data_IF_933868910962
#
_entry.id   IF_933868910962
#
_cell.length_a   1.000
_cell.length_b   1.000
_cell.length_c   1.000
_cell.angle_alpha   90.00
_cell.angle_beta   90.00
_cell.angle_gamma   90.00
#
_symmetry.space_group_name_H-M   'P 1'
#
loop_
_entity.id
_entity.type
_entity.pdbx_description
1 polymer ?
#
# COMPACT_ATOMS: atom_id res chain seq x y z
N UNK A 1 -16.63 -5.42 22.67
CA UNK A 1 -16.61 -3.55 23.47
C UNK A 1 -16.69 -3.05 22.23
N UNK A 2 -16.89 -3.38 20.90
CA UNK A 2 -17.21 -2.10 19.49
C UNK A 2 -19.17 -1.66 19.91
N UNK A 3 -19.46 -1.63 20.63
CA UNK A 3 -21.01 -1.49 21.13
C UNK A 3 -21.14 -0.16 21.73
N UNK A 4 -20.68 0.44 22.55
CA UNK A 4 -20.62 1.60 23.30
C UNK A 4 -20.63 2.29 22.40
N UNK A 5 -19.70 2.56 21.77
CA UNK A 5 -19.38 3.75 20.95
C UNK A 5 -20.64 4.02 19.70
N UNK A 6 -20.96 2.78 19.15
CA UNK A 6 -21.75 3.17 18.29
C UNK A 6 -23.72 3.30 18.35
N UNK A 7 -23.61 2.44 19.99
CA UNK A 7 -24.79 2.80 20.29
C UNK A 7 -25.47 4.10 20.71
N UNK A 8 -24.57 4.42 21.25
CA UNK A 8 -24.77 5.98 21.21
C UNK A 8 -25.27 6.63 19.62
N UNK A 9 -24.35 6.77 18.87
CA UNK A 9 -24.57 7.00 17.94
C UNK A 9 -25.95 6.93 17.27
N UNK A 10 -26.40 5.50 16.92
CA UNK A 10 -27.41 5.01 16.85
C UNK A 10 -28.53 5.81 17.39
N UNK A 11 -28.86 5.91 18.61
CA UNK A 11 -29.96 6.40 19.02
C UNK A 11 -30.03 8.04 19.07
N UNK A 12 -28.48 8.80 18.02
CA UNK A 12 -28.74 10.30 17.82
C UNK A 12 -29.23 10.06 16.79
N UNK A 13 -28.76 9.04 15.97
CA UNK A 13 -28.44 9.12 14.09
C UNK A 13 -30.30 8.49 13.80
N UNK A 14 -30.96 7.60 14.99
CA UNK A 14 -32.25 7.44 13.99
C UNK A 14 -32.97 7.88 14.80
N UNK A 15 -33.12 8.96 15.63
CA UNK A 15 -34.02 10.16 16.50
C UNK A 15 -33.79 11.71 16.26
N UNK A 16 -32.84 11.86 15.21
CA UNK A 16 -32.52 13.37 15.03
C UNK A 16 -31.81 13.65 13.12
N UNK A 17 -31.80 12.53 12.85
CA UNK A 17 -31.07 12.75 11.26
C UNK A 17 -30.09 13.45 10.87
N UNK A 18 -29.47 13.35 11.92
CA UNK A 18 -28.02 14.33 12.02
C UNK A 18 -27.21 13.97 10.78
N UNK A 19 -26.38 15.10 10.00
CA UNK A 19 -25.86 14.30 9.43
C UNK A 19 -23.94 14.25 9.63
N UNK A 20 -23.54 13.31 9.28
CA UNK A 20 -22.84 12.79 9.51
C UNK A 20 -21.20 12.15 8.58
N UNK A 21 -20.65 12.36 8.78
CA UNK A 21 -19.45 11.74 7.95
C UNK A 21 -18.58 10.50 9.40
N UNK A 22 -18.29 9.25 8.03
CA UNK A 22 -17.77 8.35 8.16
C UNK A 22 -16.27 8.10 7.69
N UNK A 23 -15.24 8.27 8.11
CA UNK A 23 -14.04 8.71 7.23
C UNK A 23 -12.82 7.30 7.62
N UNK A 24 -13.10 6.64 6.70
CA UNK A 24 -11.79 5.42 6.45
C UNK A 24 -10.59 5.88 6.58
N UNK A 25 -10.16 4.82 7.25
CA UNK A 25 -8.53 5.16 7.53
C UNK A 25 -7.33 4.07 7.48
N UNK A 26 -8.23 3.61 6.86
CA UNK A 26 -7.53 1.87 6.00
C UNK A 26 -6.99 2.85 5.11
N UNK A 27 -5.40 1.82 4.72
CA UNK A 27 -4.93 1.89 4.13
C UNK A 27 -5.08 1.03 2.18
N UNK A 28 -6.49 1.37 1.89
CA UNK A 28 -6.66 0.93 0.57
C UNK A 28 -7.02 1.56 0.06
N UNK A 29 -7.02 1.36 -2.06
CA UNK A 29 -7.57 2.02 -2.82
C UNK A 29 -8.97 2.74 -2.66
N UNK A 30 -9.29 3.78 -2.83
CA UNK A 30 -11.00 4.66 -2.67
C UNK A 30 -11.56 3.69 -1.36
N UNK A 31 -10.78 4.13 0.03
CA UNK A 31 -11.38 3.39 0.97
C UNK A 31 -12.78 4.00 1.44
N UNK A 32 -12.95 5.00 1.21
CA UNK A 32 -14.22 5.74 1.56
C UNK A 32 -15.51 4.85 0.42
N UNK A 33 -15.01 4.70 -1.17
CA UNK A 33 -16.07 4.09 -1.49
C UNK A 33 -16.21 2.82 -1.21
N UNK A 34 -15.09 2.18 -0.60
CA UNK A 34 -15.38 0.80 -0.05
C UNK A 34 -16.13 0.39 1.03
N UNK A 35 -15.90 1.88 2.16
CA UNK A 35 -16.52 1.77 3.25
C UNK A 35 -18.00 2.00 3.25
N UNK A 36 -18.55 3.19 2.42
CA UNK A 36 -19.65 3.19 1.72
C UNK A 36 -20.46 2.29 1.10
N UNK A 37 -19.99 1.40 0.21
CA UNK A 37 -20.47 0.11 -0.12
C UNK A 37 -20.38 -1.24 0.90
N UNK A 38 -19.83 -1.58 2.29
CA UNK A 38 -19.85 -1.88 2.87
C UNK A 38 -21.19 -1.72 3.93
N UNK A 39 -20.97 -0.29 4.31
CA UNK A 39 -22.11 -0.02 4.91
C UNK A 39 -23.71 -0.02 4.63
N UNK A 40 -23.54 0.39 3.09
CA UNK A 40 -25.06 0.09 2.35
C UNK A 40 -25.80 -1.44 1.98
N UNK A 41 -24.54 -2.45 2.27
CA UNK A 41 -24.89 -3.69 1.73
C UNK A 41 -24.89 -4.11 3.48
N UNK A 42 -24.85 -3.73 4.06
CA UNK A 42 -25.31 -4.08 5.60
C UNK A 42 -26.30 -3.49 6.29
N UNK A 43 -26.68 -1.98 5.92
CA UNK A 43 -28.19 -1.40 5.82
C UNK A 43 -29.23 -2.21 5.38
N UNK A 44 -29.25 -2.50 3.86
CA UNK A 44 -29.79 -3.52 2.83
C UNK A 44 -30.16 -5.06 3.65
N UNK A 45 -29.11 -5.75 4.40
CA UNK A 45 -29.42 -6.99 5.00
C UNK A 45 -30.24 -6.33 6.45
N UNK A 46 -30.13 -5.65 7.32
CA UNK A 46 -30.78 -4.81 8.71
C UNK A 46 -32.05 -5.00 7.87
N UNK A 47 -32.37 -4.04 6.97
CA UNK A 47 -33.32 -4.01 6.05
C UNK A 47 -34.64 -5.57 6.01
N UNK A 48 -33.98 -6.03 5.25
CA UNK A 48 -34.55 -7.54 4.62
C UNK A 48 -34.85 -8.32 6.02
N UNK A 49 -33.81 -8.40 7.35
CA UNK A 49 -33.66 -8.82 8.69
C UNK A 49 -35.01 -7.97 9.79
N UNK A 50 -35.59 -6.78 8.87
CA UNK A 50 -36.84 -6.52 9.84
C UNK A 50 -35.60 -5.11 11.05
N UNK A 51 -34.63 -4.81 10.76
CA UNK A 51 -34.24 -4.09 11.89
C UNK A 51 -34.08 -3.10 11.71
N UNK A 52 -34.42 -2.66 10.31
CA UNK A 52 -34.49 -0.88 10.39
C UNK A 52 -35.28 -0.84 9.25
N UNK A 53 -36.07 0.15 9.04
CA UNK A 53 -37.14 0.94 7.77
C UNK A 53 -36.42 1.40 6.04
N UNK A 54 -37.18 1.88 6.02
CA UNK A 54 -36.97 2.19 4.56
C UNK A 54 -36.35 4.01 4.49
N UNK A 55 -36.64 4.57 5.65
CA UNK A 55 -36.24 5.59 5.94
C UNK A 55 -34.80 5.83 6.41
N UNK A 56 -34.45 4.63 7.51
CA UNK A 56 -32.65 4.80 7.25
C UNK A 56 -32.18 4.58 6.00
N UNK A 57 -32.60 3.63 5.11
CA UNK A 57 -32.30 3.12 4.02
C UNK A 57 -31.32 4.43 3.21
N UNK A 58 -33.00 5.70 2.92
CA UNK A 58 -32.67 6.89 2.37
C UNK A 58 -31.54 7.82 3.00
N UNK A 59 -31.99 7.34 4.58
CA UNK A 59 -31.11 8.74 5.26
C UNK A 59 -29.67 7.69 5.01
N UNK A 60 -29.11 6.73 5.24
CA UNK A 60 -27.36 6.59 4.72
C UNK A 60 -26.84 5.85 3.10
N UNK A 61 -28.18 6.51 2.26
CA UNK A 61 -27.88 6.64 0.82
C UNK A 61 -27.81 8.05 0.37
N UNK A 62 -28.27 9.08 1.04
CA UNK A 62 -27.91 10.36 0.58
C UNK A 62 -26.67 11.06 1.55
N UNK A 63 -25.57 11.43 0.28
CA UNK A 63 -23.95 11.66 0.95
C UNK A 63 -24.37 12.74 1.45
N UNK A 64 -25.43 13.55 1.07
CA UNK A 64 -25.46 15.02 1.66
C UNK A 64 -25.40 14.80 2.93
N UNK A 65 -26.11 13.52 3.68
CA UNK A 65 -26.62 13.37 5.07
C UNK A 65 -25.48 12.90 5.58
N UNK A 66 -25.01 11.63 5.01
CA UNK A 66 -24.02 10.56 5.49
C UNK A 66 -22.69 10.86 4.66
N UNK A 67 -22.11 11.27 4.57
CA UNK A 67 -20.66 11.13 3.60
C UNK A 67 -19.71 10.10 4.42
N UNK A 68 -18.79 9.82 3.19
CA UNK A 68 -18.39 8.95 3.40
C UNK A 68 -16.41 9.46 2.51
N UNK A 69 -16.36 10.28 3.44
CA UNK A 69 -15.16 11.18 2.55
C UNK A 69 -13.82 10.15 2.61
N UNK A 70 -13.08 10.22 1.21
CA UNK A 70 -11.65 9.25 0.87
C UNK A 70 -10.98 9.87 1.70
N UNK A 71 -9.74 8.81 1.89
CA UNK A 71 -8.19 9.17 2.86
C UNK A 71 -7.44 8.81 2.05
N UNK A 72 -6.05 9.00 1.65
CA UNK A 72 -5.03 8.84 1.14
C UNK A 72 -3.81 9.00 2.43
N UNK A 73 -3.92 8.13 2.88
CA UNK A 73 -2.64 7.49 4.25
C UNK A 73 -1.23 7.15 3.67
N UNK A 74 -0.38 7.93 4.29
CA UNK A 74 0.99 7.21 4.24
C UNK A 74 2.05 7.17 5.50
N UNK A 75 1.67 6.39 6.56
CA UNK A 75 2.79 6.67 7.46
C UNK A 75 2.73 5.34 8.03
N UNK A 76 4.23 5.11 7.91
CA UNK A 76 4.40 3.46 8.60
C UNK A 76 4.73 3.52 10.05
N UNK A 77 3.95 2.13 10.44
CA UNK A 77 4.00 2.01 11.89
C UNK A 77 3.80 0.25 11.73
N UNK A 78 5.33 0.27 12.30
CA UNK A 78 6.02 -1.18 12.58
C UNK A 78 5.65 -1.68 14.19
N UNK A 79 5.89 -2.62 14.30
CA UNK A 79 5.97 -2.94 15.96
C UNK A 79 7.03 -2.41 16.42
N UNK A 80 7.14 -2.11 17.53
CA UNK A 80 8.34 -1.91 18.25
C UNK A 80 9.62 -2.42 18.54
N UNK A 81 10.51 -1.77 18.28
CA UNK A 81 11.93 -2.13 17.95
C UNK A 81 12.48 -2.63 19.48
N UNK A 82 12.95 -3.69 19.57
CA UNK A 82 13.80 -3.97 21.30
C UNK A 82 14.56 -3.04 21.40
N UNK A 83 15.41 -2.39 20.11
CA UNK A 83 16.83 -1.89 20.49
C UNK A 83 15.83 -0.54 21.00
N UNK A 84 14.93 0.26 19.99
CA UNK A 84 14.36 1.32 20.73
C UNK A 84 13.73 1.60 22.04
N UNK A 85 13.06 0.51 22.41
CA UNK A 85 12.43 0.33 23.98
C UNK A 85 13.57 0.29 24.79
N UNK A 86 14.81 -0.08 24.52
CA UNK A 86 15.68 0.15 25.31
C UNK A 86 16.36 1.29 25.59
N UNK A 87 16.79 2.25 24.28
CA UNK A 87 17.14 3.44 24.01
C UNK A 87 16.09 4.39 24.73
N UNK A 88 14.96 3.82 25.05
CA UNK A 88 13.63 4.72 25.79
C UNK A 88 14.34 5.03 27.30
N UNK A 89 14.23 3.49 27.32
CA UNK A 89 14.22 3.04 28.41
C UNK A 89 15.76 4.03 29.41
N UNK A 90 16.78 3.96 28.76
CA UNK A 90 17.90 4.93 29.17
C UNK A 90 17.76 6.53 29.59
N UNK A 91 17.20 6.88 28.47
CA UNK A 91 16.50 8.70 28.53
C UNK A 91 15.30 8.56 29.84
N UNK A 92 15.07 7.43 30.62
CA UNK A 92 14.20 7.49 31.55
C UNK A 92 12.69 7.15 31.52
N UNK A 93 12.12 6.68 30.35
CA UNK A 93 10.73 6.23 29.62
C UNK A 93 10.99 4.63 30.64
N UNK A 94 9.37 5.28 31.24
CA UNK A 94 9.30 3.52 32.16
C UNK A 94 8.56 2.65 31.26
N UNK A 95 8.13 1.42 31.72
CA UNK A 95 7.43 0.31 31.10
C UNK A 95 7.42 0.23 29.53
N UNK A 96 8.62 -0.22 28.79
CA UNK A 96 8.81 -0.68 27.43
C UNK A 96 8.55 -1.76 27.00
N UNK A 97 8.03 -2.20 28.15
CA UNK A 97 7.64 -3.93 27.69
C UNK A 97 6.32 -4.11 27.51
N UNK A 98 5.86 -4.99 26.36
CA UNK A 98 4.53 -5.12 25.63
C UNK A 98 3.80 -6.23 26.68
N UNK A 99 2.57 -5.68 26.64
CA UNK A 99 1.24 -6.29 27.48
C UNK A 99 0.95 -7.30 26.64
N UNK A 100 1.05 -8.65 27.19
CA UNK A 100 0.37 -10.16 26.82
C UNK A 100 -0.60 -10.80 27.19
N UNK A 101 -2.22 -9.95 27.04
CA UNK A 101 -3.58 -10.50 27.50
C UNK A 101 -3.27 -12.16 27.78
N UNK A 102 -4.79 -12.28 28.57
CA UNK A 102 -5.16 -13.79 28.53
C UNK A 102 -5.54 -13.96 27.06
N UNK A 103 -5.96 -13.32 26.37
CA UNK A 103 -6.24 -13.95 24.87
C UNK A 103 -5.37 -13.73 24.19
N UNK A 104 -4.17 -13.69 24.31
CA UNK A 104 -2.77 -13.55 23.36
C UNK A 104 -2.84 -12.43 22.71
N UNK A 105 -3.42 -11.14 23.25
CA UNK A 105 -3.26 -9.93 22.18
C UNK A 105 -2.18 -9.53 22.48
N UNK A 106 -1.04 -8.81 21.77
CA UNK A 106 -0.28 -7.64 22.10
C UNK A 106 -0.24 -6.76 22.09
N UNK A 107 -0.39 -5.91 23.51
CA UNK A 107 -0.44 -4.59 23.34
C UNK A 107 0.96 -3.55 23.79
N UNK A 108 1.29 -3.43 22.47
CA UNK A 108 2.59 -2.42 22.24
C UNK A 108 2.33 -1.06 23.34
N UNK A 109 3.79 -0.90 24.38
CA UNK A 109 3.95 0.37 25.32
C UNK A 109 3.98 1.61 23.79
N UNK A 110 4.39 1.29 22.73
CA UNK A 110 4.33 2.91 22.14
C UNK A 110 4.42 2.40 20.57
N UNK A 111 4.37 3.44 19.62
CA UNK A 111 4.34 3.58 18.34
C UNK A 111 5.38 4.01 17.89
N UNK A 112 6.38 2.88 17.08
CA UNK A 112 7.36 2.82 16.26
C UNK A 112 7.27 3.36 14.97
N UNK A 113 6.81 4.79 14.62
CA UNK A 113 5.98 5.50 13.75
C UNK A 113 7.35 6.30 12.93
N UNK A 114 7.36 6.13 11.51
CA UNK A 114 8.61 6.81 10.46
C UNK A 114 8.32 8.30 10.79
N UNK A 115 9.65 9.21 10.27
CA UNK A 115 9.22 10.24 10.41
C UNK A 115 8.15 10.87 9.07
N UNK A 116 8.35 10.51 7.90
CA UNK A 116 7.46 10.99 6.70
C UNK A 116 5.83 10.36 6.75
N UNK A 117 4.57 11.46 6.79
CA UNK A 117 3.74 11.39 6.98
C UNK A 117 2.72 11.77 6.05
N UNK A 118 2.06 11.53 5.40
CA UNK A 118 0.96 12.31 4.74
C UNK A 118 -0.66 11.87 4.62
N UNK A 119 -0.76 12.77 5.03
CA UNK A 119 -2.56 12.16 5.36
C UNK A 119 -3.71 13.17 4.45
N UNK A 120 -3.72 12.84 3.33
CA UNK A 120 -4.32 13.64 2.39
C UNK A 120 -6.51 13.39 2.73
N UNK A 121 -7.48 14.35 2.95
CA UNK A 121 -8.48 13.76 3.32
C UNK A 121 -9.69 14.68 2.47
N UNK A 122 -10.60 14.36 1.71
CA UNK A 122 -11.81 14.68 0.98
C UNK A 122 -12.78 15.77 1.91
N UNK A 123 -12.47 16.90 1.71
CA UNK A 123 -12.87 17.96 2.10
C UNK A 123 -14.37 17.50 2.37
N UNK A 124 -15.18 16.64 2.49
CA UNK A 124 -16.87 16.27 2.57
C UNK A 124 -17.55 15.85 3.79
N UNK A 125 -17.75 16.97 4.68
CA UNK A 125 -18.27 17.00 5.90
C UNK A 125 -19.97 17.59 6.00
N UNK A 126 -20.91 16.90 6.13
CA UNK A 126 -21.99 17.80 5.81
C UNK A 126 -22.45 18.22 7.16
N UNK A 127 -21.83 17.64 8.25
CA UNK A 127 -22.09 18.19 9.79
C UNK A 127 -21.13 19.47 10.06
N UNK A 128 -19.95 19.81 9.30
CA UNK A 128 -18.60 20.29 9.32
C UNK A 128 -17.57 19.65 9.91
N UNK A 129 -15.91 20.14 10.60
CA UNK A 129 -14.96 19.49 10.78
C UNK A 129 -14.58 20.39 11.74
N UNK A 130 -13.44 20.01 12.30
CA UNK A 130 -12.16 20.65 13.13
C UNK A 130 -10.86 21.03 11.82
N UNK A 131 -10.65 21.97 12.27
CA UNK A 131 -9.72 22.77 11.22
C UNK A 131 -8.23 21.38 11.20
N UNK A 132 -8.48 20.50 10.77
CA UNK A 132 -7.44 18.98 10.23
C UNK A 132 -6.56 19.73 10.01
N UNK A 133 -6.81 20.62 8.80
CA UNK A 133 -5.16 20.76 7.52
C UNK A 133 -4.05 21.54 8.86
N UNK A 134 -4.54 22.01 10.35
CA UNK A 134 -3.58 22.45 10.98
C UNK A 134 -2.39 21.67 11.54
N UNK A 135 -3.03 20.46 11.38
CA UNK A 135 -1.93 19.41 11.67
C UNK A 135 -0.63 18.84 10.75
N UNK A 136 0.00 19.08 11.03
CA UNK A 136 1.12 18.32 10.41
C UNK A 136 1.10 17.28 9.34
N UNK A 137 1.36 17.63 8.52
CA UNK A 137 1.36 16.17 7.37
C UNK A 137 -0.30 16.15 6.54
N UNK A 138 -1.15 17.06 7.09
CA UNK A 138 -2.61 16.64 6.97
C UNK A 138 -2.76 17.91 6.03
N UNK A 139 -3.57 17.32 4.80
CA UNK A 139 -4.34 17.82 3.85
C UNK A 139 -5.77 17.48 3.70
N UNK A 140 -6.20 18.94 3.19
CA UNK A 140 -7.52 18.76 3.11
C UNK A 140 -8.12 19.25 1.32
N UNK A 141 -8.54 18.54 0.71
CA UNK A 141 -8.81 18.64 -0.97
C UNK A 141 -10.52 18.09 -1.39
N UNK A 142 -10.15 18.36 -2.38
CA UNK A 142 -11.67 17.85 -3.33
C UNK A 142 -11.30 15.99 -3.37
N UNK A 143 -11.86 15.40 -3.95
CA UNK A 143 -12.02 13.51 -4.08
C UNK A 143 -11.35 13.69 -5.08
N UNK A 144 -11.09 14.35 -6.32
CA UNK A 144 -10.26 13.91 -7.07
C UNK A 144 -8.42 14.20 -7.16
N UNK A 145 -8.41 14.92 -6.14
CA UNK A 145 -6.68 14.97 -5.12
C UNK A 145 -6.54 14.35 -4.79
N UNK A 146 -7.77 13.91 -3.82
CA UNK A 146 -6.72 12.48 -2.89
C UNK A 146 -6.46 11.37 -3.84
N UNK A 147 -7.45 11.24 -4.99
CA UNK A 147 -7.41 10.04 -5.60
C UNK A 147 -6.32 10.57 -6.46
N UNK A 148 -5.72 11.24 -6.93
CA UNK A 148 -4.60 11.65 -7.89
C UNK A 148 -3.19 11.49 -6.76
N UNK A 149 -3.52 11.64 -5.30
CA UNK A 149 -2.11 11.82 -4.37
C UNK A 149 -2.50 10.07 -4.25
N UNK A 150 -3.21 9.51 -3.93
CA UNK A 150 -3.19 7.64 -3.84
C UNK A 150 -2.49 7.52 -5.29
N UNK A 151 -3.13 7.77 -6.02
CA UNK A 151 -2.48 7.16 -7.33
C UNK A 151 -0.89 7.63 -7.43
N UNK A 152 -0.50 8.94 -7.64
CA UNK A 152 0.92 9.03 -7.39
C UNK A 152 1.73 8.42 -6.56
N UNK A 153 1.74 7.96 -4.90
CA UNK A 153 2.48 6.82 -4.33
C UNK A 153 2.25 5.50 -4.60
N UNK A 154 0.81 5.12 -4.88
CA UNK A 154 0.55 3.35 -5.39
C UNK A 154 1.63 3.15 -6.52
N UNK A 155 0.98 3.96 -7.84
CA UNK A 155 1.44 3.40 -8.57
C UNK A 155 2.45 3.66 -9.33
N UNK A 156 3.50 4.88 -8.78
CA UNK A 156 4.36 4.92 -9.68
C UNK A 156 5.43 5.65 -8.57
N UNK A 157 5.15 6.16 -7.24
CA UNK A 157 6.86 6.83 -6.53
C UNK A 157 7.39 5.76 -5.80
N UNK A 158 6.36 5.01 -5.02
CA UNK A 158 6.59 4.15 -4.03
C UNK A 158 6.52 2.61 -4.23
N UNK A 159 5.34 2.08 -4.18
CA UNK A 159 4.64 0.79 -4.25
C UNK A 159 5.84 -0.04 -5.66
N UNK A 160 5.87 0.70 -6.94
CA UNK A 160 6.66 0.28 -7.92
C UNK A 160 8.05 -0.38 -7.58
N UNK A 161 8.58 0.58 -6.50
CA UNK A 161 9.88 0.34 -6.07
C UNK A 161 10.31 -0.78 -5.40
N UNK A 162 8.99 -1.09 -4.76
CA UNK A 162 8.88 -2.06 -3.54
C UNK A 162 8.78 -3.27 -4.13
N UNK A 163 7.79 -3.47 -5.47
CA UNK A 163 7.34 -4.76 -6.14
C UNK A 163 8.78 -5.19 -6.98
N UNK A 164 9.96 -4.02 -7.58
CA UNK A 164 10.28 -4.75 -8.41
C UNK A 164 11.46 -4.81 -7.72
N UNK A 165 12.17 -4.07 -6.49
CA UNK A 165 12.95 -4.92 -5.92
C UNK A 165 13.03 -5.81 -4.98
N UNK A 166 11.83 -5.62 -4.31
CA UNK A 166 12.20 -6.97 -2.91
C UNK A 166 11.92 -8.19 -3.49
N UNK A 167 11.16 -9.03 -4.45
CA UNK A 167 11.49 -10.02 -5.29
C UNK A 167 13.02 -10.20 -5.54
N UNK A 168 13.72 -9.41 -6.36
CA UNK A 168 15.20 -9.93 -6.41
C UNK A 168 15.90 -9.20 -4.91
N UNK A 169 15.82 -8.89 -4.38
CA UNK A 169 16.41 -9.00 -2.77
C UNK A 169 15.96 -10.30 -2.41
N UNK A 170 15.09 -10.87 -2.37
CA UNK A 170 14.99 -12.19 -1.92
C UNK A 170 16.57 -13.52 -2.65
N UNK A 171 16.03 -13.29 -3.72
CA UNK A 171 16.93 -14.10 -5.09
C UNK A 171 18.03 -13.44 -4.54
N UNK A 172 18.75 -12.31 -4.13
CA UNK A 172 19.90 -12.33 -3.53
C UNK A 172 20.65 -12.10 -2.51
N UNK A 173 19.58 -13.18 -1.24
CA UNK A 173 19.69 -13.07 0.00
C UNK A 173 19.72 -12.31 0.62
N UNK A 174 19.28 -11.02 0.39
CA UNK A 174 18.94 -9.96 1.77
C UNK A 174 17.98 -10.04 1.92
N UNK A 175 17.89 -9.67 3.27
CA UNK A 175 16.72 -10.09 4.83
C UNK A 175 15.88 -8.81 4.31
N UNK A 176 16.44 -7.58 4.78
CA UNK A 176 16.20 -6.32 4.84
C UNK A 176 16.33 -5.35 3.42
N UNK A 177 14.82 -4.69 3.76
CA UNK A 177 15.09 -3.83 2.06
C UNK A 177 15.97 -2.98 2.42
N UNK A 178 16.20 -2.23 3.44
CA UNK A 178 16.53 -0.77 3.95
C UNK A 178 18.39 -1.16 3.92
N UNK A 179 18.46 -2.66 4.28
CA UNK A 179 20.05 -3.13 4.15
C UNK A 179 20.89 -3.39 2.57
N UNK A 180 19.58 -3.87 1.83
CA UNK A 180 20.14 -4.33 0.45
C UNK A 180 20.41 -3.02 -0.33
N UNK A 181 19.01 -1.51 -0.08
CA UNK A 181 19.22 -0.33 -0.54
C UNK A 181 20.71 0.16 -0.21
N UNK A 182 20.91 0.21 1.04
CA UNK A 182 22.21 1.02 1.55
C UNK A 182 24.02 0.04 1.01
N UNK A 183 23.42 -0.99 0.70
CA UNK A 183 25.07 -1.84 0.75
C UNK A 183 25.12 -2.04 -0.68
N UNK A 184 23.98 -2.07 -1.62
CA UNK A 184 23.91 -2.94 -3.00
C UNK A 184 23.41 -1.73 -3.71
N UNK A 185 24.95 -0.81 -4.36
CA UNK A 185 24.88 0.08 -5.77
C UNK A 185 23.78 -0.02 -6.55
N UNK A 186 23.75 -1.30 -7.13
CA UNK A 186 22.87 -1.84 -8.51
C UNK A 186 21.52 -1.77 -7.85
N UNK A 187 20.77 -2.32 -6.82
CA UNK A 187 19.90 -1.94 -6.61
C UNK A 187 19.30 -1.12 -5.84
N UNK A 188 20.23 -0.06 -5.85
CA UNK A 188 19.74 1.26 -5.30
C UNK A 188 19.67 2.34 -6.29
N UNK A 189 20.58 1.72 -7.53
CA UNK A 189 20.69 2.39 -9.23
C UNK A 189 18.81 2.25 -9.87
N UNK A 190 18.75 0.91 -9.68
CA UNK A 190 17.39 0.07 -10.51
C UNK A 190 16.55 1.10 -9.55
N UNK A 191 16.17 1.10 -8.04
CA UNK A 191 15.27 2.09 -7.33
C UNK A 191 15.14 3.16 -8.08
N UNK A 192 16.19 4.35 -7.82
CA UNK A 192 16.49 5.29 -8.26
C UNK A 192 15.97 5.66 -10.13
N UNK A 193 16.22 4.39 -11.35
CA UNK A 193 15.70 4.24 -12.44
C UNK A 193 13.87 4.59 -12.32
N UNK A 194 13.42 3.45 -11.14
CA UNK A 194 12.23 3.10 -11.43
C UNK A 194 11.05 4.15 -10.92
N UNK A 195 11.80 5.09 -10.05
CA UNK A 195 11.23 6.29 -8.95
C UNK A 195 11.31 7.41 -10.05
N UNK A 196 12.72 7.77 -10.45
CA UNK A 196 13.09 9.48 -11.04
C UNK A 196 12.91 9.20 -12.69
N UNK A 197 13.41 7.98 -13.03
CA UNK A 197 13.84 8.12 -14.49
C UNK A 197 12.59 7.53 -15.23
N UNK A 198 11.88 6.45 -14.77
CA UNK A 198 10.34 5.71 -14.84
C UNK A 198 9.41 6.63 -14.98
N UNK A 199 9.47 6.44 -13.56
CA UNK A 199 8.32 6.86 -12.74
C UNK A 199 7.89 8.82 -12.76
N UNK A 200 8.48 9.35 -12.60
CA UNK A 200 8.46 10.99 -12.79
C UNK A 200 8.03 11.32 -13.97
N UNK A 201 8.57 11.12 -14.87
CA UNK A 201 7.99 11.56 -15.96
C UNK A 201 6.66 11.69 -16.29
N UNK A 202 5.97 10.46 -16.17
CA UNK A 202 4.54 10.20 -16.41
C UNK A 202 3.78 10.06 -15.28
N UNK A 203 4.05 10.83 -13.86
CA UNK A 203 3.16 11.14 -12.54
C UNK A 203 2.61 11.92 -12.33
N UNK A 204 0.82 11.71 -12.50
CA UNK A 204 0.08 12.92 -12.39
C UNK A 204 0.51 13.69 -10.78
N UNK A 205 0.66 15.02 -11.05
CA UNK A 205 0.63 15.75 -9.72
C UNK A 205 -0.77 16.12 -9.54
N UNK A 206 -0.85 15.96 -8.21
CA UNK A 206 -1.69 16.05 -7.73
C UNK A 206 -1.95 17.57 -6.64
N UNK A 207 -1.08 18.50 -7.30
CA UNK A 207 -1.22 20.12 -6.71
C UNK A 207 -0.95 20.37 -5.67
N UNK A 208 -0.79 19.41 -4.48
CA UNK A 208 -1.16 19.53 -3.05
C UNK A 208 0.74 18.47 -2.59
N UNK A 209 0.80 17.79 -3.02
CA UNK A 209 2.28 16.98 -2.27
C UNK A 209 2.56 17.08 -4.00
N UNK A 210 4.50 17.46 -4.06
CA UNK A 210 5.31 17.44 -5.15
C UNK A 210 5.68 16.03 -5.26
N UNK A 211 5.26 15.28 -6.17
CA UNK A 211 6.09 13.98 -6.72
C UNK A 211 7.32 13.88 -6.53
N UNK A 212 8.24 14.95 -6.99
CA UNK A 212 9.76 14.91 -6.84
C UNK A 212 9.80 14.78 -5.25
N UNK A 213 9.58 16.16 -4.59
CA UNK A 213 9.84 16.02 -3.44
C UNK A 213 9.26 15.04 -2.11
N UNK A 214 8.04 14.12 -2.82
CA UNK A 214 7.48 12.67 -2.72
C UNK A 214 8.89 12.05 -2.34
N UNK A 215 9.39 11.44 -3.88
CA UNK A 215 10.36 10.99 -4.48
C UNK A 215 11.42 11.19 -3.18
N UNK A 216 12.03 12.57 -3.51
CA UNK A 216 13.87 12.52 -2.36
C UNK A 216 13.42 12.57 -1.19
N UNK A 217 11.97 12.45 -0.50
CA UNK A 217 11.74 12.10 0.73
C UNK A 217 12.04 10.37 1.27
N UNK A 218 11.36 9.67 -0.08
CA UNK A 218 11.64 8.20 0.20
C UNK A 218 12.84 8.05 -0.29
N UNK A 219 13.50 8.47 -0.77
CA UNK A 219 14.99 7.69 -0.88
C UNK A 219 16.23 8.75 0.47
N UNK A 220 16.01 10.06 1.04
CA UNK A 220 16.64 10.23 1.87
C UNK A 220 16.59 9.70 3.24
N UNK A 221 15.11 9.36 3.37
CA UNK A 221 14.33 9.21 5.12
C UNK A 221 14.20 8.00 4.75
N UNK A 222 13.31 7.31 4.39
CA UNK A 222 12.36 6.32 4.36
C UNK A 222 13.25 4.74 4.11
N UNK A 223 13.51 4.81 2.46
CA UNK A 223 14.52 3.62 2.01
C UNK A 223 15.75 3.46 2.75
N UNK A 224 16.17 4.30 3.24
CA UNK A 224 17.43 3.80 3.99
C UNK A 224 17.25 3.54 5.38
N UNK A 225 16.33 3.71 6.02
CA UNK A 225 15.84 3.75 7.40
C UNK A 225 15.92 2.17 7.46
N UNK A 226 16.73 1.29 8.40
CA UNK A 226 16.46 0.47 8.84
C UNK A 226 15.83 -0.38 10.13
N UNK A 227 15.20 0.42 10.92
CA UNK A 227 14.26 0.50 12.06
C UNK A 227 13.27 0.30 11.26
N UNK A 228 12.51 0.51 10.32
CA UNK A 228 11.40 0.28 9.75
C UNK A 228 11.36 -1.27 9.72
N UNK A 229 12.54 -1.91 9.56
CA UNK A 229 12.60 -3.56 9.75
C UNK A 229 11.85 -4.23 8.32
N UNK A 230 11.68 -3.90 7.37
CA UNK A 230 10.84 -4.00 5.93
C UNK A 230 11.66 -5.13 5.64
N UNK A 231 10.74 -6.30 5.32
CA UNK A 231 12.02 -7.34 4.77
C UNK A 231 11.20 -7.68 3.33
N UNK A 232 12.47 -7.95 2.47
CA UNK A 232 11.85 -8.22 1.27
C UNK A 232 11.03 -9.50 1.01
N UNK A 233 11.00 -9.92 1.66
CA UNK A 233 10.26 -11.46 1.33
C UNK A 233 8.64 -10.53 2.30
N UNK A 234 8.75 -9.61 2.75
CA UNK A 234 7.14 -9.27 3.35
C UNK A 234 6.89 -8.44 1.41
N UNK A 235 7.62 -8.00 1.17
CA UNK A 235 7.58 -7.22 -0.12
C UNK A 235 6.90 -7.51 -1.42
N UNK A 236 7.31 -8.85 -1.01
CA UNK A 236 7.20 -9.71 -2.45
C UNK A 236 5.73 -10.50 -2.22
N UNK A 237 4.96 -10.10 -0.81
CA UNK A 237 3.63 -10.45 -1.00
C UNK A 237 2.51 -9.90 -2.08
N UNK A 238 1.86 -10.75 -2.30
CA UNK A 238 0.91 -10.79 -3.89
C UNK A 238 0.83 -10.01 -4.62
N UNK A 239 2.56 -9.99 -5.30
CA UNK A 239 2.69 -9.51 -6.54
C UNK A 239 1.93 -9.32 -7.46
N UNK A 240 1.49 -10.75 -7.73
CA UNK A 240 1.14 -10.84 -8.77
C UNK A 240 -0.29 -9.96 -9.12
N UNK A 241 -0.72 -9.98 -7.64
CA UNK A 241 -2.17 -8.95 -7.70
C UNK A 241 -1.63 -7.33 -8.26
N UNK A 242 -0.56 -6.77 -7.68
CA UNK A 242 -0.18 -5.69 -7.64
C UNK A 242 0.53 -5.46 -9.41
N UNK A 243 1.50 -6.06 -9.98
CA UNK A 243 1.92 -5.91 -11.35
C UNK A 243 1.08 -5.20 -12.28
N UNK A 244 -0.28 -5.63 -12.55
CA UNK A 244 -1.16 -4.31 -13.46
C UNK A 244 -1.28 -3.03 -12.85
N UNK A 245 -1.44 -3.30 -11.82
CA UNK A 245 -1.70 -1.76 -11.12
C UNK A 245 -0.09 -0.75 -10.88
N UNK A 246 0.68 -1.45 -10.34
CA UNK A 246 2.29 -0.64 -9.90
C UNK A 246 3.10 -0.55 -11.36
N UNK A 247 3.11 -1.62 -12.28
CA UNK A 247 4.06 -0.99 -13.64
C UNK A 247 2.70 -1.38 -14.51
N UNK A 248 1.73 -1.85 -14.92
CA UNK A 248 0.53 -1.46 -15.70
C UNK A 248 0.45 -0.43 -15.92
N UNK A 249 0.22 0.59 -14.90
CA UNK A 249 -0.13 1.90 -14.95
C UNK A 249 0.90 3.22 -15.13
N UNK A 250 2.51 2.92 -15.12
CA UNK A 250 3.02 3.94 -15.73
C UNK A 250 3.89 3.40 -17.39
N UNK A 251 3.31 1.97 -17.90
CA UNK A 251 3.74 1.38 -18.86
C UNK A 251 2.84 1.76 -19.64
N UNK A 252 1.33 2.08 -19.55
CA UNK A 252 0.33 2.90 -20.13
C UNK A 252 0.64 4.17 -20.57
N UNK A 253 0.88 4.48 -19.41
CA UNK A 253 1.35 6.82 -19.44
C UNK A 253 2.10 6.82 -20.26
N UNK A 254 3.50 5.78 -20.32
CA UNK A 254 4.49 5.66 -21.52
C UNK A 254 3.81 5.85 -22.92
N UNK A 255 2.94 4.84 -23.25
CA UNK A 255 2.33 4.61 -24.43
C UNK A 255 1.86 6.05 -24.73
N UNK A 256 0.69 6.67 -23.62
CA UNK A 256 -0.14 7.61 -24.15
C UNK A 256 0.79 8.65 -24.54
N UNK A 257 1.70 8.56 -23.55
CA UNK A 257 2.59 10.03 -23.55
C UNK A 257 3.69 10.55 -24.66
N UNK A 258 4.12 9.28 -25.11
CA UNK A 258 5.44 9.20 -25.84
C UNK A 258 5.32 7.67 -27.12
N UNK A 259 4.20 6.82 -27.39
CA UNK A 259 3.37 6.49 -28.29
C UNK A 259 4.05 5.17 -28.09
N UNK A 260 4.98 4.77 -27.28
CA UNK A 260 5.10 3.33 -26.93
C UNK A 260 5.79 3.15 -25.44
N UNK A 261 6.49 2.24 -25.41
CA UNK A 261 6.74 1.86 -23.77
C UNK A 261 8.64 1.43 -23.89
N UNK A 262 9.03 1.38 -25.38
CA UNK A 262 10.63 1.64 -25.40
C UNK A 262 11.98 2.59 -24.26
N UNK A 263 11.59 3.15 -23.87
CA UNK A 263 12.51 3.79 -23.07
C UNK A 263 12.62 3.28 -21.34
N UNK A 264 11.02 2.34 -21.24
CA UNK A 264 11.30 1.47 -19.51
C UNK A 264 12.82 0.58 -20.13
N UNK A 265 13.23 0.41 -18.63
CA UNK A 265 14.48 -0.75 -18.79
C UNK A 265 14.05 -1.24 -17.33
N UNK A 266 14.39 -0.42 -16.13
CA UNK A 266 14.33 -0.93 -14.77
C UNK A 266 12.14 -1.29 -14.11
N UNK A 267 11.51 -0.59 -14.86
CA UNK A 267 10.22 -1.68 -14.88
C UNK A 267 10.33 -3.16 -15.32
N UNK A 268 10.93 -3.56 -16.88
CA UNK A 268 10.77 -4.04 -17.35
C UNK A 268 11.44 -5.32 -16.48
N UNK A 269 12.29 -4.89 -16.32
CA UNK A 269 13.36 -5.19 -15.18
C UNK A 269 13.26 -6.11 -13.83
N UNK A 270 12.42 -5.20 -13.44
CA UNK A 270 11.80 -5.31 -11.68
C UNK A 270 10.82 -6.44 -12.40
N UNK A 271 9.59 -6.80 -13.21
CA UNK A 271 8.75 -7.49 -14.04
C UNK A 271 9.53 -8.91 -14.26
N UNK A 272 10.83 -8.88 -14.91
CA UNK A 272 11.68 -9.99 -15.24
C UNK A 272 11.91 -10.53 -13.90
N UNK A 273 12.35 -9.86 -13.26
CA UNK A 273 13.36 -10.04 -11.36
C UNK A 273 11.97 -10.93 -10.65
N UNK A 274 10.85 -10.53 -10.79
CA UNK A 274 9.70 -11.55 -9.89
C UNK A 274 9.59 -12.70 -10.93
N UNK A 275 9.62 -12.77 -11.88
CA UNK A 275 9.61 -13.81 -12.32
C UNK A 275 10.33 -14.40 -11.97
N UNK A 276 11.84 -14.26 -11.75
CA UNK A 276 13.06 -15.17 -11.68
C UNK A 276 13.07 -15.70 -10.05
N UNK A 277 12.43 -14.61 -9.17
CA UNK A 277 12.24 -14.99 -7.73
C UNK A 277 11.18 -16.04 -7.45
N UNK A 278 10.04 -16.21 -8.57
CA UNK A 278 8.92 -17.30 -8.67
C UNK A 278 9.40 -18.71 -8.89
N UNK A 279 10.77 -18.81 -9.25
CA UNK A 279 11.53 -20.01 -9.12
C UNK A 279 11.78 -20.33 -7.90
N UNK A 280 11.82 -19.97 -6.87
CA UNK A 280 11.78 -20.12 -6.00
C UNK A 280 13.54 -20.89 -5.52
N UNK A 281 14.46 -20.40 -6.02
CA UNK A 281 15.70 -20.77 -5.62
C UNK A 281 16.71 -19.22 -6.13
N UNK A 282 17.43 -19.39 -5.07
CA UNK A 282 18.59 -17.81 -4.85
C UNK A 282 19.45 -18.08 -6.25
N UNK A 283 20.64 -17.33 -6.37
CA UNK A 283 21.63 -17.55 -7.07
C UNK A 283 22.67 -18.27 -7.10
N UNK A 284 22.48 -19.04 -5.44
CA UNK A 284 23.72 -19.95 -5.11
C UNK A 284 23.04 -21.55 -5.07
N UNK A 285 21.77 -21.36 -5.72
CA UNK A 285 20.80 -22.80 -5.68
C UNK A 285 20.31 -22.95 -4.67
N UNK A 286 20.41 -22.13 -3.48
CA UNK A 286 19.51 -22.35 -2.51
C UNK A 286 18.01 -22.25 -2.60
N UNK A 287 17.08 -23.29 -2.36
CA UNK A 287 15.59 -23.50 -2.04
C UNK A 287 15.24 -22.69 -1.22
N UNK A 288 14.23 -21.09 -1.31
CA UNK A 288 13.82 -20.70 -0.24
C UNK A 288 12.18 -20.54 -0.40
N UNK A 289 11.57 -20.54 0.78
CA UNK A 289 10.06 -20.14 0.27
C UNK A 289 9.55 -18.73 0.09
N UNK A 290 8.46 -19.16 -0.78
CA UNK A 290 7.98 -17.64 -1.59
C UNK A 290 6.97 -17.10 -0.89
N UNK A 291 6.77 -15.63 -0.79
CA UNK A 291 6.13 -15.58 0.11
C UNK A 291 4.43 -15.44 -0.79
N UNK A 292 2.93 -15.24 0.14
CA UNK A 292 1.95 -15.70 0.10
C UNK A 292 1.94 -14.67 -0.99
N UNK A 293 1.28 -15.58 -2.09
CA UNK A 293 0.83 -15.38 -3.53
C UNK A 293 -0.36 -16.12 -4.32
N UNK A 294 -1.76 -15.76 -4.66
CA UNK A 294 -3.19 -16.35 -5.02
C UNK A 294 -2.35 -17.09 -6.53
N UNK A 295 -1.14 -16.89 -7.27
CA UNK A 295 -0.57 -17.69 -8.51
C UNK A 295 0.23 -18.04 -8.35
N UNK A 296 1.07 -18.58 -7.21
CA UNK A 296 2.17 -19.02 -6.90
C UNK A 296 1.88 -20.80 -7.03
N UNK A 297 0.75 -21.19 -6.79
CA UNK A 297 0.49 -22.66 -7.61
C UNK A 297 1.23 -22.96 -9.33
N UNK A 298 0.13 -21.89 -9.35
CA UNK A 298 0.22 -21.69 -11.57
C UNK A 298 1.34 -21.03 -11.81
N UNK A 299 1.81 -20.49 -11.10
CA UNK A 299 3.18 -19.97 -12.06
C UNK A 299 4.29 -21.17 -11.70
N UNK A 300 4.20 -21.46 -10.20
CA UNK A 300 5.27 -22.82 -10.43
C UNK A 300 5.13 -23.79 -10.94
N UNK A 301 4.18 -24.20 -11.32
CA UNK A 301 3.42 -25.14 -12.66
C UNK A 301 3.77 -24.86 -14.13
N UNK A 302 3.96 -23.56 -13.92
CA UNK A 302 4.70 -23.24 -15.66
C UNK A 302 5.30 -23.09 -15.57
N UNK A 303 6.52 -22.99 -14.52
CA UNK A 303 8.18 -22.41 -15.05
C UNK A 303 8.95 -23.80 -14.09
N UNK A 304 8.14 -24.97 -13.92
CA UNK A 304 8.91 -26.26 -13.31
C UNK A 304 10.36 -26.81 -14.10
N UNK A 305 9.71 -26.40 -15.29
CA UNK A 305 10.78 -26.85 -16.50
C UNK A 305 11.96 -25.89 -16.70
N UNK A 306 11.98 -24.96 -16.05
CA UNK A 306 13.03 -23.59 -15.98
C UNK A 306 14.42 -23.71 -15.53
N UNK A 307 15.60 -23.71 -15.76
CA UNK A 307 16.69 -24.03 -14.71
C UNK A 307 17.42 -22.96 -14.76
N UNK A 308 17.89 -22.63 -13.79
CA UNK A 308 18.48 -21.00 -13.49
C UNK A 308 19.97 -21.72 -13.98
N UNK A 309 20.35 -20.40 -14.88
CA UNK A 309 21.47 -20.74 -15.59
C UNK A 309 21.72 -21.25 -16.75
N UNK A 310 20.82 -21.77 -16.95
CA UNK A 310 20.16 -22.15 -18.54
C UNK A 310 19.08 -21.78 -19.35
N UNK A 311 19.34 -20.78 -20.52
CA UNK A 311 18.50 -19.79 -20.97
C UNK A 311 17.46 -20.99 -21.84
N UNK A 312 18.32 -21.98 -22.66
CA UNK A 312 17.77 -22.71 -23.64
C UNK A 312 16.39 -23.42 -22.90
N UNK A 313 16.15 -23.48 -21.39
CA UNK A 313 15.07 -24.54 -20.65
C UNK A 313 13.90 -23.04 -20.78
N UNK A 314 14.39 -22.39 -21.31
CA UNK A 314 13.11 -21.16 -21.00
C UNK A 314 13.19 -21.33 -22.75
N UNK A 315 11.18 -21.42 -22.43
CA UNK A 315 10.45 -21.85 -23.32
C UNK A 315 9.07 -20.22 -23.89
N UNK A 316 9.51 -19.38 -24.57
CA UNK A 316 8.46 -18.35 -25.15
C UNK A 316 7.44 -18.17 -24.89
N UNK A 317 6.81 -19.69 -24.80
CA UNK A 317 5.20 -20.16 -24.57
C UNK A 317 4.86 -19.69 -23.32
N UNK A 318 5.18 -19.78 -22.61
CA UNK A 318 4.92 -19.42 -20.95
C UNK A 318 4.48 -17.61 -20.85
N UNK A 319 4.84 -16.61 -22.11
CA UNK A 319 4.34 -15.11 -22.03
C UNK A 319 3.04 -15.10 -22.40
N UNK A 320 2.55 -16.17 -23.17
CA UNK A 320 1.08 -16.37 -24.12
C UNK A 320 0.24 -16.49 -23.23
N UNK A 321 0.67 -17.46 -22.14
CA UNK A 321 -0.38 -17.47 -20.76
C UNK A 321 -0.62 -16.38 -19.71
N UNK A 322 0.78 -16.09 -19.53
CA UNK A 322 0.66 -14.53 -18.76
C UNK A 322 0.12 -13.35 -19.35
N UNK A 323 -1.12 -13.87 -19.88
CA UNK A 323 -1.66 -12.68 -20.46
C UNK A 323 -2.41 -11.99 -19.00
N UNK A 324 -1.43 -11.10 -18.63
CA UNK A 324 -1.66 -9.73 -17.89
C UNK A 324 -3.48 -9.45 -18.66
N UNK A 325 -4.34 -10.03 -18.26
CA UNK A 325 -5.61 -10.00 -19.27
C UNK A 325 -6.15 -8.24 -18.72
N UNK A 326 -5.35 -7.50 -18.08
CA UNK A 326 -5.28 -6.35 -18.00
C UNK A 326 -4.33 -5.25 -18.07
N UNK A 327 -3.38 -5.69 -18.35
CA UNK A 327 -2.28 -5.05 -19.37
C UNK A 327 -2.07 -3.92 -20.41
N UNK A 328 -2.72 -4.80 -21.42
CA UNK A 328 -2.83 -4.18 -22.81
C UNK A 328 -4.41 -3.63 -22.94
#
# INVERSE_FOLDING_TARGET
>A
EMTSSLVGSEMCIRDSEYPIALVSMDNCSQNGAKLRESVLTMTEEWKKAGFVDEGFVNYVSDEKVVAFPWTMIDKITPRPSEQIAADLEKLGVENMQPVITGKKTYIAPFVNAEKPQYLVIEDSFPNGRPALEKGFGVYMADRNTVNLSERMKVTVCLNPVHSATGPLGVVLGYDLFAHMLNTNEDMMKMARMIAYDEGLPVVADPGILSPQAFVDELFNDRFPNEYLGDTNLRLAVDVSQMVGIRFGETIKAYVQKFGDASRLTAIPLGIAGWLRYMLGVDDEGNKFELAPDPMNEELQEQFKDIVVGKPETFKAVSYTHLTLPTIL
#
